data_IF_693702398253
#
_entry.id   IF_693702398253
#
_cell.length_a   1.000
_cell.length_b   1.000
_cell.length_c   1.000
_cell.angle_alpha   90.00
_cell.angle_beta   90.00
_cell.angle_gamma   90.00
#
_symmetry.space_group_name_H-M   'P 1'
#
loop_
_entity.id
_entity.type
_entity.pdbx_description
1 polymer ?
#
# COMPACT_ATOMS: atom_id res chain seq x y z
N UNK A 1 4.15 15.79 11.38
CA UNK A 1 2.78 15.34 10.35
C UNK A 1 1.43 15.83 11.62
N UNK A 2 0.53 16.56 11.01
CA UNK A 2 -0.80 17.02 11.57
C UNK A 2 -1.54 15.44 11.19
N UNK A 3 -2.31 15.32 12.81
CA UNK A 3 -3.52 14.19 12.30
C UNK A 3 -3.90 13.79 10.98
N UNK A 4 -4.43 15.28 10.69
CA UNK A 4 -5.25 15.55 8.87
C UNK A 4 -4.76 14.94 8.24
N UNK A 5 -3.17 15.05 7.72
CA UNK A 5 -2.87 14.40 6.76
C UNK A 5 -1.95 12.64 6.91
N UNK A 6 -2.38 12.28 8.21
CA UNK A 6 -2.20 10.38 8.67
C UNK A 6 -3.56 9.99 8.09
N UNK A 7 -4.70 10.85 8.57
CA UNK A 7 -5.92 10.13 7.97
C UNK A 7 -6.06 10.39 6.20
N UNK A 8 -5.61 11.08 5.59
CA UNK A 8 -5.56 11.47 4.28
C UNK A 8 -4.74 9.69 3.88
N UNK A 9 -3.56 9.75 4.23
CA UNK A 9 -2.77 8.51 3.45
C UNK A 9 -3.45 7.24 3.81
N UNK A 10 -4.36 6.93 5.01
CA UNK A 10 -4.89 5.66 5.13
C UNK A 10 -6.09 5.30 4.56
N UNK A 11 -7.11 7.16 3.92
CA UNK A 11 -7.81 6.79 3.37
C UNK A 11 -7.68 6.24 1.76
N UNK A 12 -6.14 7.22 1.19
CA UNK A 12 -5.48 6.87 -0.06
C UNK A 12 -5.39 5.40 -0.13
N UNK A 13 -4.90 4.64 0.86
CA UNK A 13 -4.65 3.53 0.74
C UNK A 13 -5.75 2.06 0.84
N UNK A 14 -6.93 2.96 1.54
CA UNK A 14 -8.55 1.93 1.22
C UNK A 14 -8.88 2.21 0.14
N UNK A 15 -9.30 3.62 -0.69
CA UNK A 15 -9.71 4.38 -2.33
C UNK A 15 -8.79 2.89 -3.15
N UNK A 16 -7.22 3.19 -2.67
CA UNK A 16 -6.54 2.57 -3.97
C UNK A 16 -7.08 0.46 -3.32
N UNK A 17 -7.10 0.11 -2.64
CA UNK A 17 -7.40 -1.25 -2.23
C UNK A 17 -8.64 -1.33 -3.13
N UNK A 18 -9.76 -0.48 -2.67
CA UNK A 18 -10.99 -0.60 -3.19
C UNK A 18 -10.63 -0.33 -4.66
N UNK A 19 -10.24 0.35 -5.71
CA UNK A 19 -10.31 0.24 -7.07
C UNK A 19 -9.18 -0.57 -7.50
N UNK A 20 -8.23 -1.16 -6.66
CA UNK A 20 -7.84 -2.37 -7.59
C UNK A 20 -8.88 -4.10 -6.98
N UNK A 21 -9.40 -3.50 -6.63
CA UNK A 21 -10.79 -4.58 -6.02
C UNK A 21 -11.60 -4.26 -7.10
N UNK A 22 -11.72 -3.56 -7.57
CA UNK A 22 -12.53 -2.81 -8.84
C UNK A 22 -12.49 -3.46 -10.41
N UNK A 23 -11.06 -2.80 -10.32
CA UNK A 23 -10.49 -3.50 -11.20
C UNK A 23 -10.45 -5.14 -11.97
N UNK A 24 -10.35 -6.15 -10.30
CA UNK A 24 -10.74 -7.53 -10.62
C UNK A 24 -11.79 -7.70 -10.92
N UNK A 25 -12.83 -6.73 -10.35
CA UNK A 25 -14.35 -7.52 -11.21
C UNK A 25 -14.48 -6.83 -12.35
N UNK A 26 -13.52 -6.38 -12.81
CA UNK A 26 -14.19 -5.79 -14.29
C UNK A 26 -14.39 -7.25 -15.17
N UNK A 27 -16.06 -7.22 -15.87
CA UNK A 27 -16.35 -8.42 -16.42
C UNK A 27 -15.27 -9.12 -17.57
N UNK A 28 -14.28 -7.75 -18.21
CA UNK A 28 -13.30 -8.64 -19.11
C UNK A 28 -12.30 -8.66 -18.48
N UNK A 29 -11.60 -8.82 -17.34
CA UNK A 29 -10.41 -9.10 -16.89
C UNK A 29 -9.92 -10.44 -17.01
N UNK A 30 -8.62 -10.76 -18.22
CA UNK A 30 -8.22 -12.22 -17.81
C UNK A 30 -8.39 -12.52 -16.43
N UNK A 31 -8.51 -14.16 -16.10
CA UNK A 31 -8.46 -14.57 -14.95
C UNK A 31 -7.10 -14.37 -14.42
N UNK A 32 -5.89 -14.07 -14.62
CA UNK A 32 -4.78 -13.89 -14.61
C UNK A 32 -4.86 -12.43 -14.02
N UNK A 33 -5.50 -11.23 -15.12
CA UNK A 33 -5.17 -9.81 -14.53
C UNK A 33 -5.93 -9.70 -13.48
N UNK A 34 -7.36 -10.48 -13.41
CA UNK A 34 -7.98 -10.13 -11.80
C UNK A 34 -7.46 -10.69 -10.46
N UNK A 35 -6.66 -11.78 -11.01
CA UNK A 35 -5.60 -12.15 -9.37
C UNK A 35 -4.82 -11.28 -8.83
N UNK A 36 -4.30 -10.47 -10.94
CA UNK A 36 -3.00 -9.61 -10.25
C UNK A 36 -4.05 -8.62 -9.59
N UNK A 37 -5.15 -8.15 -9.69
CA UNK A 37 -5.43 -6.86 -9.12
C UNK A 37 -6.24 -6.96 -7.82
N UNK A 38 -6.87 -8.55 -7.85
CA UNK A 38 -7.36 -8.39 -6.66
C UNK A 38 -5.86 -8.63 -5.05
N UNK A 39 -4.88 -9.72 -6.05
CA UNK A 39 -4.17 -9.14 -5.07
C UNK A 39 -2.98 -7.94 -4.72
N UNK A 40 -2.87 -6.97 -5.81
CA UNK A 40 -2.53 -5.90 -5.37
C UNK A 40 -3.41 -5.06 -4.06
N UNK A 41 -5.18 -5.25 -4.24
CA UNK A 41 -6.17 -4.75 -3.46
C UNK A 41 -5.27 -5.29 -1.92
N UNK A 42 -5.43 -6.41 -1.82
CA UNK A 42 -4.85 -7.78 -0.58
C UNK A 42 -3.34 -6.79 -0.03
N UNK A 43 -2.50 -6.30 -0.85
CA UNK A 43 -0.88 -5.31 -0.63
C UNK A 43 -1.63 -4.20 -0.01
N UNK A 44 -2.54 -3.62 -0.69
CA UNK A 44 -2.64 -2.20 -0.88
C UNK A 44 -3.25 -2.18 1.00
N UNK A 45 -4.15 -2.83 1.00
CA UNK A 45 -5.12 -3.43 2.64
C UNK A 45 -3.66 -3.53 3.44
N UNK A 46 -3.02 -4.49 3.28
CA UNK A 46 -2.23 -4.73 4.12
C UNK A 46 -1.30 -3.91 5.18
N UNK A 47 -0.82 -2.79 3.78
CA UNK A 47 -0.01 -1.88 3.73
C UNK A 47 -0.81 -1.04 4.90
N UNK A 48 -2.55 -0.78 4.21
CA UNK A 48 -2.71 0.24 5.34
C UNK A 48 -2.99 0.07 6.35
N UNK A 49 -3.36 -1.21 6.73
CA UNK A 49 -3.51 -1.81 8.31
C UNK A 49 -2.36 -1.82 9.21
N UNK A 50 -1.34 -1.71 7.92
CA UNK A 50 0.25 -1.45 8.88
C UNK A 50 0.30 -0.06 9.25
N UNK A 51 -0.55 0.79 8.23
CA UNK A 51 -0.36 2.33 8.86
C UNK A 51 -1.04 2.38 9.94
N UNK A 52 -1.85 1.63 9.79
CA UNK A 52 -3.29 2.44 10.68
C UNK A 52 -2.70 0.86 12.62
N UNK A 53 -2.03 0.44 12.67
CA UNK A 53 -1.46 -0.51 13.66
C UNK A 53 -0.79 0.23 14.66
N UNK A 54 0.07 1.29 14.02
CA UNK A 54 0.53 2.52 14.38
C UNK A 54 -0.39 3.38 15.63
N UNK A 55 -1.51 3.84 15.20
CA UNK A 55 -2.67 4.19 15.73
C UNK A 55 -3.31 3.69 16.85
N UNK A 56 -3.38 2.61 16.78
CA UNK A 56 -3.98 1.41 18.07
C UNK A 56 -2.91 1.54 19.16
N UNK A 57 -1.20 1.11 18.54
CA UNK A 57 -0.39 1.66 19.77
C UNK A 57 -0.14 2.67 20.62
N UNK A 58 -0.47 3.86 19.62
CA UNK A 58 -0.43 5.18 20.12
C UNK A 58 -2.29 5.31 20.81
N UNK A 59 -3.29 5.05 20.15
CA UNK A 59 -4.23 4.70 21.97
C UNK A 59 -4.31 4.27 22.59
N UNK A 60 -3.65 3.33 22.48
CA UNK A 60 -2.98 2.70 23.73
C UNK A 60 -1.74 2.63 24.81
N UNK A 61 -1.62 4.07 24.17
CA UNK A 61 -0.56 4.92 24.69
C UNK A 61 -0.98 5.61 25.52
N UNK A 62 -1.87 6.56 24.90
CA UNK A 62 -2.57 7.85 25.45
C UNK A 62 -3.64 7.46 26.80
N UNK A 63 -4.24 6.02 26.38
CA UNK A 63 -5.42 4.90 27.68
C UNK A 63 -4.74 4.21 28.39
N UNK A 64 -3.37 4.70 28.48
CA UNK A 64 -2.55 3.80 29.91
C UNK A 64 -2.12 4.64 31.06
N UNK A 65 -3.14 5.57 31.56
CA UNK A 65 -3.06 5.89 33.00
C UNK A 65 -3.29 4.95 33.72
N UNK A 66 -3.71 3.33 33.08
CA UNK A 66 -4.54 2.38 33.35
C UNK A 66 -3.11 1.09 34.19
N UNK A 67 -2.53 0.77 33.51
CA UNK A 67 -1.27 0.02 33.79
C UNK A 67 -0.03 -0.06 33.86
N UNK A 68 0.23 -0.08 35.30
CA UNK A 68 2.05 -0.11 36.33
C UNK A 68 2.03 -1.60 36.06
N UNK A 69 3.23 -2.18 36.12
CA UNK A 69 4.24 -2.46 35.95
C UNK A 69 4.23 -4.09 34.88
N UNK A 70 5.38 -3.82 34.54
CA UNK A 70 6.49 -4.94 33.27
C UNK A 70 7.26 -3.93 32.64
N UNK A 71 8.46 -4.38 32.72
CA UNK A 71 9.44 -3.61 31.60
C UNK A 71 9.07 -3.87 29.68
N UNK A 72 7.93 -3.98 29.87
CA UNK A 72 6.82 -4.00 28.34
C UNK A 72 7.40 -2.59 27.82
N UNK A 73 7.68 -1.22 28.73
CA UNK A 73 7.30 -0.58 28.05
C UNK A 73 8.43 -0.16 27.41
N UNK A 74 9.32 -0.17 27.39
CA UNK A 74 11.29 0.25 26.71
C UNK A 74 11.30 -0.27 25.07
N UNK A 75 10.42 -1.43 24.80
CA UNK A 75 10.79 -2.23 23.76
C UNK A 75 9.46 -1.93 22.77
N UNK A 76 8.42 -0.70 23.23
CA UNK A 76 7.66 -0.71 21.92
C UNK A 76 7.88 -0.71 20.86
N UNK A 77 8.92 0.16 20.17
CA UNK A 77 10.02 0.61 19.23
C UNK A 77 10.28 -0.98 18.14
N UNK A 78 10.81 -1.62 19.22
CA UNK A 78 11.48 -2.93 18.45
C UNK A 78 10.25 -4.03 18.13
N UNK A 79 8.82 -4.14 18.86
CA UNK A 79 7.94 -4.77 18.20
C UNK A 79 7.47 -3.91 17.00
N UNK A 80 7.04 -2.81 17.32
CA UNK A 80 6.54 -2.30 15.98
C UNK A 80 7.47 -2.55 14.94
N UNK A 81 8.43 -2.35 14.89
CA UNK A 81 9.69 -2.30 13.67
C UNK A 81 9.46 -4.19 12.73
N UNK A 82 9.51 -5.01 14.20
CA UNK A 82 9.67 -6.32 13.70
C UNK A 82 8.46 -6.93 12.85
N UNK A 83 6.98 -6.08 13.43
CA UNK A 83 5.61 -6.34 12.65
C UNK A 83 6.06 -5.59 11.47
N UNK A 84 6.49 -4.55 11.20
CA UNK A 84 6.36 -3.65 9.98
C UNK A 84 7.03 -4.51 8.51
N UNK A 85 8.62 -5.07 9.19
CA UNK A 85 9.05 -5.73 8.73
C UNK A 85 8.47 -7.01 8.20
N UNK A 86 7.82 -7.71 8.78
CA UNK A 86 7.29 -8.97 8.29
C UNK A 86 6.12 -8.88 7.86
N UNK A 87 5.09 -7.47 7.89
CA UNK A 87 4.19 -7.04 6.68
C UNK A 87 4.92 -7.31 5.75
N UNK A 88 5.94 -5.93 5.47
CA UNK A 88 6.45 -5.77 4.12
C UNK A 88 6.84 -7.27 3.69
N UNK A 89 7.66 -8.29 4.23
CA UNK A 89 8.23 -9.53 4.09
C UNK A 89 7.35 -10.21 3.16
N UNK A 90 6.60 -10.33 3.99
CA UNK A 90 5.07 -10.81 3.53
C UNK A 90 4.32 -10.58 2.31
N UNK A 91 4.02 -9.08 2.36
CA UNK A 91 3.37 -8.60 1.22
C UNK A 91 4.58 -8.59 -0.15
N UNK A 92 6.10 -8.89 -0.24
CA UNK A 92 7.04 -8.37 -1.05
C UNK A 92 7.07 -9.87 -1.76
N UNK A 93 7.23 -11.00 -0.71
CA UNK A 93 7.51 -12.48 -0.98
C UNK A 93 5.59 -12.66 -1.67
N UNK A 94 4.85 -12.58 -1.68
CA UNK A 94 3.58 -12.74 -2.14
C UNK A 94 4.15 -12.20 -3.55
N UNK A 95 3.90 -10.51 -3.79
CA UNK A 95 4.01 -10.38 -4.59
C UNK A 95 5.26 -11.05 -5.84
N UNK A 96 6.35 -10.98 -5.69
CA UNK A 96 7.36 -11.79 -5.97
C UNK A 96 7.54 -12.87 -6.95
N UNK A 97 6.20 -13.91 -6.05
CA UNK A 97 5.66 -15.00 -6.14
C UNK A 97 4.68 -14.93 -7.36
N UNK A 98 4.70 -14.03 -7.24
CA UNK A 98 3.16 -13.95 -8.00
C UNK A 98 3.49 -13.63 -9.49
N UNK A 99 4.29 -12.51 -9.46
CA UNK A 99 5.05 -12.05 -10.86
C UNK A 99 5.40 -12.86 -11.10
N UNK A 100 6.20 -14.28 -11.09
CA UNK A 100 7.24 -15.07 -11.56
C UNK A 100 5.86 -15.90 -11.98
N UNK A 101 4.75 -16.43 -11.86
CA UNK A 101 3.33 -17.16 -12.30
C UNK A 101 2.63 -16.51 -13.14
N UNK A 102 2.88 -15.50 -13.07
CA UNK A 102 1.75 -14.28 -13.74
C UNK A 102 2.04 -13.33 -15.24
N UNK A 103 3.74 -13.89 -15.19
CA UNK A 103 3.98 -13.17 -16.82
C UNK A 103 3.56 -14.06 -17.83
N UNK A 104 3.59 -13.12 -18.87
CA UNK A 104 3.81 -11.72 -19.10
C UNK A 104 2.47 -10.50 -18.68
N UNK A 105 3.26 -9.50 -18.58
CA UNK A 105 2.25 -8.60 -17.64
C UNK A 105 1.96 -7.15 -18.61
N UNK A 106 0.68 -6.97 -18.78
CA UNK A 106 0.63 -5.67 -19.31
C UNK A 106 1.13 -4.17 -18.87
N UNK A 107 1.44 -2.92 -19.47
CA UNK A 107 1.96 -1.92 -19.00
C UNK A 107 1.44 -1.55 -17.99
N UNK A 108 0.14 -1.51 -18.10
CA UNK A 108 -0.54 -0.68 -16.68
C UNK A 108 -0.36 -1.64 -15.13
N UNK A 109 -0.45 -2.75 -15.96
CA UNK A 109 -0.25 -3.99 -14.60
C UNK A 109 1.62 -3.41 -13.66
N UNK A 110 2.37 -3.26 -14.99
CA UNK A 110 3.98 -3.43 -14.68
C UNK A 110 3.62 -1.67 -13.91
N UNK A 111 3.28 -0.88 -14.69
CA UNK A 111 3.40 0.24 -13.33
C UNK A 111 2.66 0.19 -12.03
N UNK A 112 1.41 -0.50 -11.37
CA UNK A 112 0.85 -0.65 -10.52
C UNK A 112 1.71 -1.48 -9.57
N UNK A 113 2.45 -2.67 -10.01
CA UNK A 113 3.58 -3.32 -9.74
C UNK A 113 4.69 -2.45 -9.16
N UNK A 114 5.03 -1.87 -9.98
CA UNK A 114 6.21 -0.63 -9.50
C UNK A 114 6.05 0.08 -8.40
N UNK A 115 4.79 0.70 -8.73
CA UNK A 115 4.57 1.34 -7.38
C UNK A 115 3.94 0.70 -5.82
N UNK A 116 3.92 -0.84 -6.23
CA UNK A 116 3.50 -1.44 -4.93
C UNK A 116 4.65 -1.78 -4.58
N UNK A 117 5.82 -2.27 -5.54
CA UNK A 117 7.16 -2.50 -4.56
C UNK A 117 8.12 -1.40 -4.09
N UNK A 118 7.65 0.05 -4.72
CA UNK A 118 8.03 1.32 -4.04
C UNK A 118 7.69 1.79 -2.86
N UNK A 119 6.11 1.13 -2.51
CA UNK A 119 6.09 1.29 -1.24
C UNK A 119 6.08 0.16 -0.29
N UNK A 120 6.51 -0.50 -0.50
CA UNK A 120 6.89 -1.61 -0.08
C UNK A 120 8.43 -1.70 0.37
N UNK A 121 9.45 -0.71 -0.47
CA UNK A 121 10.29 -0.75 -0.23
C UNK A 121 10.41 1.31 1.05
N UNK A 122 9.79 2.16 0.81
CA UNK A 122 9.30 3.15 1.57
C UNK A 122 9.09 2.34 2.74
N UNK A 123 8.23 1.45 3.04
CA UNK A 123 7.48 1.00 4.40
C UNK A 123 8.59 0.54 4.95
N UNK A 124 9.47 -0.61 4.77
CA UNK A 124 10.75 -0.40 5.17
C UNK A 124 11.61 0.18 5.34
N UNK A 125 12.19 1.05 4.70
CA UNK A 125 12.97 2.30 5.13
C UNK A 125 12.42 3.23 6.31
N UNK A 126 11.40 3.26 6.57
CA UNK A 126 10.24 3.96 7.42
C UNK A 126 10.49 3.00 8.56
N UNK A 127 10.36 1.76 8.45
CA UNK A 127 10.04 0.83 9.54
C UNK A 127 11.78 0.51 10.37
N UNK A 128 12.70 0.79 9.41
CA UNK A 128 14.02 0.63 9.84
C UNK A 128 14.69 1.94 10.90
N UNK A 129 13.84 3.04 10.96
CA UNK A 129 13.82 4.20 11.40
C UNK A 129 15.74 4.83 11.43
N UNK A 130 16.49 4.27 9.96
CA UNK A 130 17.67 5.01 10.20
C UNK A 130 18.15 6.05 10.11
N UNK A 131 18.43 6.98 11.36
CA UNK A 131 18.09 8.04 11.89
C UNK A 131 18.81 9.12 10.60
N UNK A 132 19.89 8.96 9.85
CA UNK A 132 19.44 9.51 8.90
C UNK A 132 18.79 10.28 7.79
N UNK A 133 17.93 8.84 7.99
CA UNK A 133 16.37 9.10 6.20
C UNK A 133 15.47 9.71 7.03
N UNK A 134 15.30 9.29 8.57
CA UNK A 134 14.13 9.80 8.93
C UNK A 134 14.07 11.70 9.09
N UNK A 135 15.33 11.82 10.03
CA UNK A 135 15.76 12.85 9.97
C UNK A 135 15.54 14.45 8.91
N UNK A 136 16.38 13.14 7.53
CA UNK A 136 14.97 14.32 6.35
C UNK A 136 13.69 14.43 5.71
N UNK A 137 13.37 13.13 6.28
CA UNK A 137 11.86 13.00 5.91
C UNK A 137 10.79 13.43 6.72
N UNK A 138 11.68 13.61 8.33
CA UNK A 138 10.60 14.57 9.01
C UNK A 138 11.24 16.32 8.71
N UNK A 139 11.72 16.51 7.99
CA UNK A 139 12.03 18.34 7.95
C UNK A 139 11.17 18.69 7.33
N UNK A 140 10.12 19.47 7.77
CA UNK A 140 9.57 20.08 6.93
C UNK A 140 10.18 20.93 5.83
N UNK A 141 9.56 20.71 4.61
CA UNK A 141 10.21 21.43 3.26
C UNK A 141 9.38 22.24 2.50
N UNK A 142 9.47 23.39 2.86
CA UNK A 142 8.04 24.61 2.38
C UNK A 142 6.62 23.87 3.13
N UNK A 143 6.86 23.82 4.12
CA UNK A 143 5.90 23.05 5.01
C UNK A 143 4.86 21.60 4.65
N UNK A 144 5.83 21.04 3.83
CA UNK A 144 5.12 19.72 3.46
C UNK A 144 6.11 18.87 4.21
N UNK A 145 5.66 17.51 4.55
CA UNK A 145 6.63 16.62 4.70
C UNK A 145 7.12 15.80 3.77
N UNK A 146 8.17 15.47 2.98
CA UNK A 146 8.67 14.71 2.32
C UNK A 146 7.85 13.29 2.44
N UNK A 147 8.09 12.74 3.61
CA UNK A 147 7.44 11.23 4.00
C UNK A 147 6.41 11.42 3.15
N UNK A 148 5.64 12.35 3.27
CA UNK A 148 3.90 12.59 2.69
C UNK A 148 3.64 12.07 1.48
N UNK A 149 4.70 13.29 0.06
CA UNK A 149 4.55 13.25 -1.11
C UNK A 149 4.99 12.28 -1.29
N UNK A 150 5.82 11.49 -1.28
CA UNK A 150 6.76 10.02 -1.63
C UNK A 150 5.90 8.86 -0.96
N UNK A 151 5.45 8.80 -0.61
CA UNK A 151 3.70 7.80 0.04
C UNK A 151 2.77 8.09 -0.62
N UNK A 152 1.86 9.48 -0.90
CA UNK A 152 1.28 9.41 -2.27
C UNK A 152 1.38 9.58 -3.32
N UNK A 153 2.54 9.75 -3.48
CA UNK A 153 3.06 9.23 -5.40
C UNK A 153 3.34 8.36 -5.25
N UNK A 154 3.80 6.94 -4.38
CA UNK A 154 3.35 5.46 -4.64
C UNK A 154 2.07 5.03 -4.97
N UNK A 155 0.93 5.90 -3.94
CA UNK A 155 -0.15 5.23 -4.28
C UNK A 155 -0.93 5.86 -5.36
N UNK A 156 -0.26 6.92 -5.91
CA UNK A 156 -0.57 7.56 -7.17
C UNK A 156 -0.24 6.48 -8.36
N UNK A 157 0.95 5.92 -8.89
CA UNK A 157 1.59 4.89 -9.49
C UNK A 157 0.97 3.34 -9.41
N UNK A 158 -0.12 3.60 -8.21
CA UNK A 158 -0.95 1.66 -8.46
C UNK A 158 -2.59 2.56 -8.76
N UNK A 159 -2.78 3.66 -8.11
CA UNK A 159 -4.45 3.96 -8.48
C UNK A 159 -4.61 4.32 -9.74
N UNK A 160 -3.90 5.39 -10.21
CA UNK A 160 -4.06 5.44 -11.76
C UNK A 160 -3.96 5.13 -12.41
N UNK A 161 -3.19 3.52 -12.44
CA UNK A 161 -3.15 2.23 -13.60
C UNK A 161 -4.49 1.11 -12.94
N UNK A 162 -4.86 1.24 -11.71
CA UNK A 162 -6.19 0.75 -11.31
C UNK A 162 -7.61 1.47 -11.83
N UNK A 163 -7.48 2.67 -11.73
CA UNK A 163 -8.41 3.32 -12.64
C UNK A 163 -8.83 3.39 -14.23
N UNK A 164 -7.46 3.50 -14.91
CA UNK A 164 -7.54 3.05 -15.79
C UNK A 164 -7.86 1.93 -16.20
N UNK A 165 -7.46 0.48 -15.46
CA UNK A 165 -8.02 -0.87 -16.16
C UNK A 165 -9.22 -0.92 -15.61
N UNK A 166 -10.08 -0.07 -14.82
CA UNK A 166 -12.00 0.11 -14.66
C UNK A 166 -12.61 0.47 -15.44
N UNK A 167 -11.85 1.74 -15.86
CA UNK A 167 -12.28 2.79 -17.14
C UNK A 167 -12.64 2.18 -18.61
N UNK A 168 -11.69 1.16 -18.65
CA UNK A 168 -11.52 0.53 -20.28
C UNK A 168 -13.11 0.34 -20.73
N UNK A 169 -13.36 1.09 -21.95
CA UNK A 169 -14.46 0.88 -22.36
C UNK A 169 -14.94 -0.75 -22.78
N UNK A 170 -15.82 -1.17 -22.66
CA UNK A 170 -16.00 -2.52 -23.45
C UNK A 170 -15.82 -2.24 -25.16
N UNK A 171 -14.83 -3.52 -25.72
CA UNK A 171 -14.98 -3.49 -27.03
C UNK A 171 -16.24 -3.68 -27.76
N UNK A 172 -16.61 -2.97 -28.71
CA UNK A 172 -17.92 -3.22 -29.41
C UNK A 172 -18.24 -4.79 -29.05
N UNK A 173 -19.85 -4.56 -29.36
CA UNK A 173 -19.84 -7.04 -29.56
C UNK A 173 -19.25 -6.80 -31.24
N UNK A 174 -18.27 -7.59 -31.16
CA UNK A 174 -17.85 -7.86 -32.53
C UNK A 174 -19.06 -8.25 -33.56
N UNK A 175 -19.63 -7.44 -34.26
CA UNK A 175 -20.37 -7.74 -35.18
C UNK A 175 -20.60 -9.38 -35.74
N UNK A 176 -21.35 -10.27 -35.96
CA UNK A 176 -21.28 -10.89 -36.24
C UNK A 176 -21.16 -11.16 -37.88
N UNK A 177 -19.47 -11.69 -38.02
CA UNK A 177 -19.40 -12.14 -39.80
C UNK A 177 -20.65 -12.84 -40.48
N UNK A 178 -21.50 -12.17 -40.61
CA UNK A 178 -22.65 -12.13 -41.85
C UNK A 178 -21.89 -11.96 -42.69
N UNK A 179 -21.98 -14.06 -43.81
CA UNK A 179 -21.96 -14.02 -44.94
C UNK A 179 -20.52 -14.93 -45.08
#
# INVERSE_FOLDING_TARGET
>A
MTPIMWWVTVAAYWATAVLCGLAAYHRQATPRSRRLWAMLAVVMALLGINKQGNLVGRLTTEGRLLAWTGAWYQNRAGLQIALAAIVVLLAGGLLLWLLRRLRPLSGPEMTAVVGVVYLLGFALVRAISLHAIDAFLYRPVLGVYPNWLLELGGIALVAVPALLAWRRPLPAPSEPLSG
#
